data_IF_405022229845
#
_entry.id   IF_405022229845
#
_cell.length_a   1.000
_cell.length_b   1.000
_cell.length_c   1.000
_cell.angle_alpha   90.00
_cell.angle_beta   90.00
_cell.angle_gamma   90.00
#
_symmetry.space_group_name_H-M   'P 1'
#
loop_
_entity.id
_entity.type
_entity.pdbx_description
1 polymer ?
#
# COMPACT_ATOMS: atom_id res chain seq x y z
N UNK A 1 3.67 -6.94 -13.03
CA UNK A 1 4.83 -6.33 -13.94
C UNK A 1 5.56 -6.32 -12.83
N UNK A 2 6.90 -6.10 -13.25
CA UNK A 2 8.09 -5.69 -12.55
C UNK A 2 8.47 -4.80 -11.83
N UNK A 3 9.62 -3.96 -10.98
CA UNK A 3 9.58 -2.86 -9.99
C UNK A 3 10.02 -2.24 -10.93
N UNK A 4 10.42 -2.59 -12.19
CA UNK A 4 11.30 -1.65 -12.93
C UNK A 4 9.56 -0.82 -13.67
N UNK A 5 8.62 -1.50 -14.10
CA UNK A 5 7.69 -1.06 -14.38
C UNK A 5 6.68 -0.10 -13.74
N UNK A 6 6.82 -0.83 -12.28
CA UNK A 6 5.30 -0.38 -11.24
C UNK A 6 6.30 1.08 -10.78
N UNK A 7 7.28 1.43 -10.85
CA UNK A 7 7.84 2.38 -10.32
C UNK A 7 8.45 3.43 -11.28
N UNK A 8 8.09 3.16 -12.31
CA UNK A 8 9.08 3.73 -13.83
C UNK A 8 9.20 5.33 -13.42
N UNK A 9 8.23 5.97 -12.92
CA UNK A 9 7.90 7.55 -12.76
C UNK A 9 8.69 8.14 -11.48
N UNK A 10 8.83 7.32 -10.79
CA UNK A 10 9.40 7.29 -8.94
C UNK A 10 11.02 7.69 -10.04
N UNK A 11 10.81 6.68 -10.29
CA UNK A 11 12.78 6.02 -11.06
C UNK A 11 13.06 7.04 -12.00
N UNK A 12 12.17 8.05 -12.58
CA UNK A 12 12.73 9.22 -13.28
C UNK A 12 12.24 10.23 -12.67
N UNK A 13 11.92 10.40 -11.62
CA UNK A 13 11.86 11.76 -10.88
C UNK A 13 13.05 12.28 -10.61
N UNK A 14 12.76 13.72 -10.20
CA UNK A 14 13.91 14.80 -9.80
C UNK A 14 14.34 14.61 -8.17
N UNK A 15 15.14 13.77 -7.91
CA UNK A 15 15.83 13.20 -6.57
C UNK A 15 17.04 14.35 -6.46
N UNK A 16 16.63 14.98 -4.89
CA UNK A 16 18.20 15.51 -4.90
C UNK A 16 19.48 14.38 -4.58
N UNK A 17 19.36 13.43 -3.84
CA UNK A 17 19.94 11.97 -3.17
C UNK A 17 19.24 11.23 -3.91
N UNK A 18 19.21 10.23 -5.17
CA UNK A 18 18.59 9.22 -5.44
C UNK A 18 18.40 8.11 -4.41
N UNK A 19 20.13 8.13 -4.08
CA UNK A 19 20.35 6.74 -3.18
C UNK A 19 19.46 6.60 -1.72
N UNK A 20 19.73 7.59 -1.09
CA UNK A 20 18.94 8.14 0.22
C UNK A 20 17.63 8.49 0.13
N UNK A 21 17.11 8.57 -0.80
CA UNK A 21 15.31 9.12 -1.49
C UNK A 21 14.64 7.91 -1.68
N UNK A 22 15.64 6.98 -2.55
CA UNK A 22 14.78 5.99 -3.36
C UNK A 22 15.04 4.74 -2.95
N UNK A 23 15.96 4.27 -3.17
CA UNK A 23 17.19 3.02 -3.54
C UNK A 23 16.77 2.60 -2.00
N UNK A 24 17.89 3.83 -1.30
CA UNK A 24 17.51 2.90 0.63
C UNK A 24 15.94 2.62 0.66
N UNK A 25 15.26 3.25 0.94
CA UNK A 25 13.75 2.59 1.47
C UNK A 25 13.38 1.85 0.37
N UNK A 26 13.47 2.07 -0.73
CA UNK A 26 12.54 0.79 -1.43
C UNK A 26 13.65 -0.25 -1.87
N UNK A 27 14.32 -0.69 -1.96
CA UNK A 27 15.56 -1.86 -2.46
C UNK A 27 16.15 -1.73 -0.97
N UNK A 28 16.94 -1.02 -0.47
CA UNK A 28 17.68 -1.73 1.08
C UNK A 28 17.42 -2.24 1.78
N UNK A 29 16.46 -1.26 2.28
CA UNK A 29 15.34 -1.50 3.81
C UNK A 29 14.99 -2.88 3.53
N UNK A 30 13.92 -3.10 2.56
CA UNK A 30 12.83 -4.66 2.70
C UNK A 30 14.15 -5.41 2.32
N UNK A 31 15.02 -5.62 1.67
CA UNK A 31 16.25 -6.55 1.75
C UNK A 31 17.05 -6.52 2.94
N UNK A 32 16.98 -5.93 3.59
CA UNK A 32 17.52 -5.47 5.31
C UNK A 32 18.72 -5.35 5.30
N UNK A 33 19.65 -4.89 4.55
CA UNK A 33 20.78 -4.56 4.23
C UNK A 33 20.39 -2.65 4.41
N UNK A 34 21.89 -2.69 5.30
CA UNK A 34 22.53 -1.66 5.44
C UNK A 34 23.17 -0.61 4.35
N UNK A 35 23.33 0.39 3.78
CA UNK A 35 23.65 0.95 2.90
C UNK A 35 25.47 1.21 3.46
N UNK A 36 26.03 1.60 4.39
CA UNK A 36 26.98 1.77 5.33
C UNK A 36 27.82 0.46 4.85
N UNK A 37 26.77 -0.31 4.97
CA UNK A 37 27.73 -1.94 5.25
C UNK A 37 27.87 -3.00 3.80
N UNK A 38 27.52 -2.10 2.58
CA UNK A 38 28.13 -2.47 1.39
C UNK A 38 28.94 -1.53 0.26
N UNK A 39 29.45 -1.49 -0.49
CA UNK A 39 29.66 -0.83 -1.38
C UNK A 39 29.04 -0.18 -2.35
N UNK A 40 29.13 0.64 -2.98
CA UNK A 40 27.96 1.24 -3.87
C UNK A 40 28.00 0.60 -5.18
N UNK A 41 29.14 -0.04 -5.62
CA UNK A 41 29.19 -1.18 -6.81
C UNK A 41 28.52 -2.47 -6.46
N UNK A 42 27.84 -2.84 -5.56
CA UNK A 42 27.38 -3.91 -4.96
C UNK A 42 25.59 -3.53 -4.97
N UNK A 43 25.22 -2.31 -4.18
CA UNK A 43 24.33 -1.64 -4.45
C UNK A 43 23.75 -1.59 -5.79
N UNK A 44 24.47 -1.13 -6.89
CA UNK A 44 24.05 -1.01 -7.72
C UNK A 44 23.26 -2.42 -8.46
N UNK A 45 24.17 -3.78 -8.02
CA UNK A 45 23.84 -5.09 -8.94
C UNK A 45 22.50 -5.72 -8.14
N UNK A 46 22.39 -5.30 -6.40
CA UNK A 46 21.06 -5.85 -5.75
C UNK A 46 20.03 -4.79 -6.34
N UNK A 47 20.37 -3.51 -6.79
CA UNK A 47 19.28 -2.45 -7.69
C UNK A 47 18.66 -3.40 -8.98
N UNK A 48 19.92 -3.50 -9.37
CA UNK A 48 19.38 -4.40 -10.83
C UNK A 48 18.94 -5.49 -10.63
N UNK A 49 19.21 -6.29 -9.88
CA UNK A 49 18.18 -7.69 -9.79
C UNK A 49 16.68 -7.42 -9.15
N UNK A 50 16.84 -5.90 -8.41
CA UNK A 50 15.31 -6.03 -7.37
C UNK A 50 14.46 -5.13 -9.09
N UNK A 51 14.76 -4.71 -9.81
CA UNK A 51 14.02 -3.74 -11.12
C UNK A 51 13.08 -5.27 -12.06
N UNK A 52 14.13 -6.32 -11.96
CA UNK A 52 13.83 -7.21 -13.12
C UNK A 52 12.65 -8.10 -11.73
N UNK A 53 12.72 -7.91 -10.45
CA UNK A 53 11.94 -8.98 -9.85
C UNK A 53 10.17 -8.72 -9.72
N UNK A 54 9.22 -9.31 -9.79
CA UNK A 54 8.09 -9.03 -9.86
C UNK A 54 7.88 -8.20 -8.63
N UNK A 55 6.91 -6.87 -8.87
CA UNK A 55 6.47 -6.15 -8.06
C UNK A 55 5.50 -6.85 -7.25
N UNK A 56 6.21 -6.95 -5.91
CA UNK A 56 4.87 -7.44 -4.63
C UNK A 56 4.13 -5.59 -3.81
N UNK A 57 3.45 -6.39 -4.18
CA UNK A 57 2.35 -5.36 -3.13
C UNK A 57 2.47 -5.31 -1.46
N UNK A 58 2.73 -4.60 -1.17
CA UNK A 58 3.10 -4.64 0.69
C UNK A 58 1.94 -5.25 1.07
N UNK A 59 2.51 -6.25 2.18
CA UNK A 59 1.13 -7.29 2.30
C UNK A 59 0.27 -6.32 3.86
N UNK A 60 -0.92 -6.05 3.72
CA UNK A 60 -1.27 -5.28 4.52
C UNK A 60 -1.96 -6.21 5.23
N UNK A 61 -2.50 -5.77 6.63
CA UNK A 61 -2.53 -6.70 7.95
C UNK A 61 -4.07 -6.29 8.49
N UNK A 62 -4.99 -6.58 7.08
CA UNK A 62 -6.40 -6.87 7.28
C UNK A 62 -6.93 -7.05 8.06
N UNK A 63 -6.59 -8.04 9.12
CA UNK A 63 -7.37 -8.01 10.46
C UNK A 63 -7.37 -6.87 11.32
N UNK A 64 -6.22 -5.68 11.43
CA UNK A 64 -6.01 -4.47 12.24
C UNK A 64 -6.87 -3.36 11.02
N UNK A 65 -7.22 -3.45 9.85
CA UNK A 65 -7.62 -2.50 9.54
C UNK A 65 -8.82 -2.32 10.32
N UNK A 66 -8.49 -0.36 10.31
CA UNK A 66 -10.27 -0.07 10.60
C UNK A 66 -11.66 0.06 10.00
N UNK A 67 -12.49 -0.20 10.23
CA UNK A 67 -13.60 -0.21 9.71
C UNK A 67 -13.49 1.24 9.22
N UNK A 68 -14.41 1.15 8.01
CA UNK A 68 -14.19 1.98 6.92
C UNK A 68 -13.58 3.14 6.65
N UNK A 69 -12.34 2.99 6.79
CA UNK A 69 -11.33 3.16 6.23
C UNK A 69 -11.16 3.08 4.56
N UNK A 70 -10.68 4.12 4.31
CA UNK A 70 -11.10 4.25 2.62
C UNK A 70 -9.96 3.17 1.89
N UNK A 71 -10.69 2.50 1.06
CA UNK A 71 -9.51 1.62 0.09
C UNK A 71 -10.22 1.56 -1.36
N UNK A 72 -9.43 0.46 -2.03
CA UNK A 72 -9.27 0.65 -3.26
C UNK A 72 -9.33 -0.80 -3.23
N UNK A 73 -10.04 -1.32 -4.26
CA UNK A 73 -10.48 -3.15 -4.46
C UNK A 73 -10.85 -3.24 -5.64
N UNK A 74 -10.39 -4.69 -6.44
CA UNK A 74 -10.93 -5.62 -7.67
C UNK A 74 -10.71 -7.07 -7.31
N UNK A 75 -11.35 -7.70 -8.37
CA UNK A 75 -11.18 -9.27 -8.08
C UNK A 75 -9.94 -9.93 -9.00
N UNK A 76 -9.70 -9.23 -9.65
CA UNK A 76 -8.64 -9.50 -11.11
C UNK A 76 -7.79 -8.12 -11.44
N UNK A 77 -6.36 -8.99 -11.74
CA UNK A 77 -5.16 -7.91 -12.28
C UNK A 77 -5.97 -6.69 -13.43
N UNK A 78 -6.42 -7.30 -14.21
CA UNK A 78 -7.45 -6.61 -15.59
C UNK A 78 -7.88 -5.96 -15.02
N UNK A 79 -8.95 -5.98 -14.06
CA UNK A 79 -9.66 -5.01 -13.41
C UNK A 79 -9.56 -3.33 -13.08
N UNK A 80 -10.48 -2.40 -13.09
CA UNK A 80 -10.30 -1.43 -12.58
C UNK A 80 -10.08 -1.19 -11.05
N UNK A 81 -9.67 -0.39 -10.32
CA UNK A 81 -9.97 -0.34 -9.10
C UNK A 81 -11.20 0.46 -8.42
N UNK A 82 -12.01 -0.11 -7.85
CA UNK A 82 -13.00 0.25 -7.28
C UNK A 82 -13.04 1.17 -5.86
N UNK A 83 -13.28 2.27 -5.81
CA UNK A 83 -13.46 2.54 -4.26
C UNK A 83 -14.54 2.11 -3.23
N UNK A 84 -14.27 1.26 -2.28
CA UNK A 84 -14.93 1.17 -1.34
C UNK A 84 -14.35 1.74 0.45
N UNK A 85 -15.06 1.63 1.10
CA UNK A 85 -14.85 1.28 2.55
C UNK A 85 -14.83 0.49 2.84
N UNK A 86 -13.71 -0.28 4.16
CA UNK A 86 -13.33 -1.52 4.56
C UNK A 86 -14.33 -1.40 5.38
N UNK A 87 -14.84 -3.05 5.51
CA UNK A 87 -16.03 -2.90 6.53
C UNK A 87 -15.32 -4.58 7.14
N UNK A 88 -14.68 -5.68 6.85
CA UNK A 88 -14.28 -6.47 7.37
C UNK A 88 -13.11 -6.97 6.57
N UNK A 89 -11.99 -7.83 7.24
CA UNK A 89 -11.60 -9.30 7.15
C UNK A 89 -12.12 -10.57 6.96
N UNK A 90 -12.39 -11.69 5.79
CA UNK A 90 -13.05 -12.63 6.18
C UNK A 90 -12.65 -13.90 5.41
N UNK A 91 -12.25 -15.04 4.99
CA UNK A 91 -11.92 -16.27 4.68
C UNK A 91 -10.71 -15.58 3.37
N UNK A 92 -9.96 -14.97 3.94
CA UNK A 92 -8.15 -14.27 3.02
C UNK A 92 -9.37 -13.76 1.33
N UNK A 93 -10.51 -12.71 2.17
CA UNK A 93 -11.15 -11.69 1.32
C UNK A 93 -11.85 -10.87 2.00
N UNK A 94 -11.14 -9.36 1.33
CA UNK A 94 -11.36 -8.19 1.82
C UNK A 94 -12.66 -7.31 1.63
N UNK A 95 -13.74 -7.57 2.57
CA UNK A 95 -14.82 -6.87 2.10
C UNK A 95 -15.12 -5.26 2.53
N UNK A 96 -15.69 -4.43 1.44
CA UNK A 96 -15.77 -3.39 1.53
C UNK A 96 -17.54 -3.34 1.07
N UNK A 97 -17.33 -1.93 1.64
CA UNK A 97 -19.02 -1.45 1.26
C UNK A 97 -18.81 -0.24 -0.01
N UNK A 98 -19.23 -0.37 -1.08
CA UNK A 98 -19.20 0.51 -2.23
C UNK A 98 -20.09 1.60 -2.11
N UNK A 99 -20.58 2.62 -3.36
CA UNK A 99 -20.84 3.37 -3.62
C UNK A 99 -21.20 4.44 -2.65
N UNK A 100 -20.22 4.80 -2.16
CA UNK A 100 -20.59 5.55 -0.64
C UNK A 100 -21.09 5.11 0.51
N UNK A 101 -21.12 3.50 0.55
CA UNK A 101 -21.55 2.66 1.98
C UNK A 101 -20.35 3.06 3.02
N UNK A 102 -21.00 3.62 4.29
CA UNK A 102 -20.32 3.25 5.09
C UNK A 102 -20.66 2.33 6.00
N UNK A 103 -20.17 1.95 7.63
CA UNK A 103 -21.17 1.37 8.92
C UNK A 103 -22.50 2.11 9.46
N UNK A 104 -22.08 3.52 9.21
CA UNK A 104 -23.27 4.43 9.37
C UNK A 104 -24.91 4.44 8.44
N UNK A 105 -24.37 4.28 7.25
CA UNK A 105 -25.06 4.65 6.00
C UNK A 105 -25.97 3.22 5.40
N UNK A 106 -24.88 1.93 5.60
CA UNK A 106 -24.92 0.74 4.46
C UNK A 106 -25.56 -0.01 5.87
N UNK A 107 -26.50 -1.27 5.04
CA UNK A 107 -26.86 -2.20 5.79
C UNK A 107 -25.53 -3.66 5.94
N UNK A 108 -25.80 -4.02 6.93
CA UNK A 108 -24.50 -5.20 7.41
C UNK A 108 -24.52 -5.97 5.79
N UNK A 109 -25.72 -6.77 5.50
CA UNK A 109 -25.43 -7.45 4.15
C UNK A 109 -25.21 -7.02 3.15
N UNK A 110 -24.86 -5.61 2.37
CA UNK A 110 -24.06 -4.47 1.53
C UNK A 110 -23.06 -4.26 1.30
N UNK A 111 -22.07 -5.98 1.48
CA UNK A 111 -20.68 -6.24 1.38
C UNK A 111 -20.32 -6.56 0.32
N UNK A 112 -19.18 -6.23 -0.75
CA UNK A 112 -18.83 -7.02 -1.79
C UNK A 112 -17.27 -7.47 -1.08
N UNK A 113 -16.84 -8.25 -1.56
CA UNK A 113 -15.30 -8.85 -0.96
C UNK A 113 -14.70 -8.73 -2.37
N UNK A 114 -13.75 -8.63 -2.64
CA UNK A 114 -12.55 -8.53 -3.36
C UNK A 114 -11.50 -9.46 -2.98
N UNK A 115 -10.64 -9.76 -3.77
CA UNK A 115 -9.58 -10.82 -3.37
C UNK A 115 -8.38 -9.43 -3.86
N UNK A 116 -8.27 -8.76 -4.26
CA UNK A 116 -7.13 -7.52 -4.04
C UNK A 116 -7.53 -5.97 -3.61
N UNK A 117 -6.92 -5.86 -2.55
CA UNK A 117 -7.20 -4.53 -2.20
C UNK A 117 -5.92 -3.48 -2.04
N UNK A 118 -5.64 -2.25 -1.91
CA UNK A 118 -5.10 -1.27 -1.13
C UNK A 118 -5.59 -0.10 -0.57
N UNK A 119 -4.73 0.12 0.45
CA UNK A 119 -5.45 1.41 1.08
C UNK A 119 -5.77 3.11 0.06
N UNK A 120 -6.65 3.29 0.02
CA UNK A 120 -6.67 4.59 -0.66
C UNK A 120 -5.27 5.39 -0.32
N UNK A 121 -4.37 6.31 -1.59
CA UNK A 121 -3.27 7.08 -0.98
C UNK A 121 -3.93 8.60 0.61
N UNK A 122 -5.22 8.79 0.45
CA UNK A 122 -6.27 10.46 1.60
C UNK A 122 -5.92 9.10 2.55
N UNK A 123 -5.91 7.61 2.62
CA UNK A 123 -6.34 6.71 4.50
C UNK A 123 -5.71 7.30 4.89
N UNK A 124 -4.18 7.07 4.84
CA UNK A 124 -3.43 7.40 5.82
C UNK A 124 -3.23 8.28 6.75
N UNK A 125 -3.00 9.42 6.17
CA UNK A 125 -3.12 10.80 6.06
C UNK A 125 -4.31 11.21 7.28
N UNK A 126 -5.78 10.61 6.87
CA UNK A 126 -7.05 10.57 7.91
C UNK A 126 -6.81 9.77 8.87
N UNK A 127 -6.41 8.50 8.79
CA UNK A 127 -5.51 7.62 10.09
C UNK A 127 -5.23 8.51 11.53
N UNK A 128 -4.09 9.10 10.29
CA UNK A 128 -3.46 9.94 11.54
C UNK A 128 -3.90 11.34 12.04
N UNK A 129 -4.29 11.62 11.57
CA UNK A 129 -5.47 12.61 11.90
C UNK A 129 -6.25 12.42 13.19
N UNK A 130 -7.03 11.33 12.79
CA UNK A 130 -8.10 10.45 13.73
C UNK A 130 -7.54 10.59 15.22
N UNK A 131 -6.41 9.57 15.16
CA UNK A 131 -5.35 9.30 16.25
C UNK A 131 -5.14 10.52 17.33
N UNK A 132 -4.48 11.54 16.47
CA UNK A 132 -4.24 12.65 16.90
C UNK A 132 -5.43 12.81 17.56
N UNK A 133 -6.77 13.62 17.22
CA UNK A 133 -7.97 13.99 17.71
C UNK A 133 -8.17 12.47 18.65
N UNK A 134 -8.45 11.67 18.83
CA UNK A 134 -8.44 10.55 19.73
C UNK A 134 -7.45 10.69 21.21
N UNK A 135 -5.95 11.37 20.96
CA UNK A 135 -4.94 11.24 21.96
C UNK A 135 -5.04 12.96 22.32
N UNK A 136 -5.50 13.33 21.82
CA UNK A 136 -5.92 15.24 22.45
C UNK A 136 -7.21 15.34 23.36
N UNK A 137 -8.02 14.16 22.73
CA UNK A 137 -9.34 13.74 24.15
C UNK A 137 -9.21 13.21 25.55
N UNK A 138 -7.71 12.38 25.58
CA UNK A 138 -7.34 11.83 26.53
C UNK A 138 -6.86 12.66 27.64
#
# INVERSE_FOLDING_TARGET
MTNAEFYRHEIRGEYRNFCSEFIVPNVLKPAKIDCGAIKCAQCHMIKAVWLLEEHKEPEIDWENVSIDTPILGRDNECEEWVRGHFAKFKDGRIGARTYGGTSFTSTPDRIHYWTHAKLWEGSEEQAAEQQKKQEAMR
#
